data_IF_315814114149
#
_entry.id   IF_315814114149
#
_cell.length_a   1.000
_cell.length_b   1.000
_cell.length_c   1.000
_cell.angle_alpha   90.00
_cell.angle_beta   90.00
_cell.angle_gamma   90.00
#
_symmetry.space_group_name_H-M   'P 1'
#
loop_
_entity.id
_entity.type
_entity.pdbx_description
1 polymer ?
#
# COMPACT_ATOMS: atom_id res chain seq x y z
N UNK A 1 111.55 -35.08 33.77
CA UNK A 1 110.42 -33.87 33.08
C UNK A 1 110.13 -33.45 34.39
N UNK A 2 110.49 -32.10 34.77
CA UNK A 2 109.56 -31.63 35.90
C UNK A 2 108.39 -31.32 35.47
N UNK A 3 107.82 -31.73 36.85
CA UNK A 3 106.10 -31.13 36.65
C UNK A 3 105.96 -30.27 36.85
N UNK A 4 105.06 -29.34 35.74
CA UNK A 4 105.38 -27.48 36.02
C UNK A 4 104.35 -27.32 37.07
N UNK A 5 104.64 -26.04 37.81
CA UNK A 5 104.52 -25.81 39.07
C UNK A 5 103.29 -24.63 38.61
N UNK A 6 102.50 -25.00 39.57
CA UNK A 6 101.74 -23.82 39.60
C UNK A 6 101.31 -22.25 40.27
N UNK A 7 103.08 -22.14 40.84
CA UNK A 7 103.27 -21.31 41.65
C UNK A 7 103.37 -19.50 40.40
N UNK A 8 103.11 -19.84 39.54
CA UNK A 8 103.19 -18.36 38.57
C UNK A 8 101.39 -18.12 38.29
N UNK A 9 100.63 -19.16 39.11
CA UNK A 9 99.26 -18.50 38.69
C UNK A 9 98.73 -17.88 40.34
N UNK A 10 97.89 -16.40 39.62
CA UNK A 10 98.00 -15.41 41.04
C UNK A 10 96.73 -16.18 41.62
N UNK A 11 96.98 -16.40 42.98
CA UNK A 11 96.00 -17.22 44.27
C UNK A 11 94.63 -16.56 44.02
N UNK A 12 94.17 -17.68 43.48
CA UNK A 12 92.45 -17.39 43.01
C UNK A 12 92.16 -16.23 42.27
N UNK A 13 92.20 -16.23 40.99
CA UNK A 13 91.54 -15.16 40.33
C UNK A 13 90.27 -14.64 41.39
N UNK A 14 89.96 -13.88 42.01
CA UNK A 14 88.99 -13.50 42.80
C UNK A 14 87.76 -12.99 42.25
N UNK A 15 86.44 -13.70 41.73
CA UNK A 15 85.56 -13.19 41.52
C UNK A 15 84.89 -12.61 41.91
N UNK A 16 85.49 -11.36 42.65
CA UNK A 16 84.80 -10.59 43.58
C UNK A 16 84.49 -9.04 42.68
N UNK A 17 85.62 -8.78 41.78
CA UNK A 17 85.54 -7.96 40.71
C UNK A 17 84.58 -7.90 39.42
N UNK A 18 84.38 -9.31 39.39
CA UNK A 18 83.06 -9.18 38.56
C UNK A 18 81.35 -9.78 39.35
N UNK A 19 81.88 -10.29 40.42
CA UNK A 19 80.40 -9.92 41.32
C UNK A 19 79.88 -8.35 41.37
N UNK A 20 81.10 -7.23 41.56
CA UNK A 20 80.98 -5.85 41.92
C UNK A 20 80.54 -5.73 40.76
N UNK A 21 80.79 -5.72 39.25
CA UNK A 21 80.16 -5.58 38.07
C UNK A 21 78.91 -5.95 37.92
N UNK A 22 78.50 -6.91 37.85
CA UNK A 22 77.14 -7.80 38.03
C UNK A 22 76.30 -6.84 39.12
N UNK A 23 76.21 -6.63 40.14
CA UNK A 23 75.69 -6.13 41.07
C UNK A 23 75.40 -4.72 40.49
N UNK A 24 76.28 -3.43 40.02
CA UNK A 24 76.44 -2.51 39.72
C UNK A 24 75.33 -2.75 38.41
N UNK A 25 75.80 -3.31 37.72
CA UNK A 25 75.06 -3.51 36.31
C UNK A 25 73.22 -3.73 36.73
N UNK A 26 73.00 -4.27 37.82
CA UNK A 26 71.77 -5.02 38.34
C UNK A 26 71.45 -3.87 39.03
N UNK A 27 72.07 -2.92 39.22
CA UNK A 27 71.42 -1.51 40.44
C UNK A 27 71.07 -0.44 38.94
N UNK A 28 71.71 -0.61 37.92
CA UNK A 28 71.54 0.22 36.71
C UNK A 28 70.19 -0.39 36.20
N UNK A 29 70.04 -1.96 35.86
CA UNK A 29 68.72 -2.44 34.86
C UNK A 29 67.22 -1.88 36.07
N UNK A 30 67.82 -2.11 37.39
CA UNK A 30 66.47 -1.72 37.83
C UNK A 30 65.95 -0.73 38.09
N UNK A 31 67.18 0.65 38.29
CA UNK A 31 66.81 1.56 38.10
C UNK A 31 66.44 2.29 36.87
N UNK A 32 66.91 1.67 35.79
CA UNK A 32 66.23 1.54 34.30
C UNK A 32 64.40 1.30 34.42
N UNK A 33 64.22 0.36 34.60
CA UNK A 33 63.08 -0.19 34.71
C UNK A 33 61.74 0.57 35.58
N UNK A 34 62.29 1.09 36.72
CA UNK A 34 61.34 1.38 37.71
C UNK A 34 61.64 3.18 37.03
N UNK A 35 62.47 3.69 36.43
CA UNK A 35 62.07 4.82 35.79
C UNK A 35 61.40 5.09 34.30
N UNK A 36 61.15 3.67 34.05
CA UNK A 36 60.67 3.30 32.50
C UNK A 36 58.85 2.94 32.91
N UNK A 37 58.94 2.18 33.98
CA UNK A 37 57.18 2.20 34.33
C UNK A 37 56.75 3.83 35.03
N UNK A 38 57.09 4.54 34.81
CA UNK A 38 56.42 6.16 35.35
C UNK A 38 57.39 7.45 34.41
N UNK A 39 57.05 6.61 32.74
CA UNK A 39 57.60 7.70 32.26
C UNK A 39 57.11 8.52 31.73
N UNK A 40 57.41 10.18 32.06
CA UNK A 40 56.29 11.14 30.94
C UNK A 40 56.91 10.98 30.11
N UNK A 41 56.45 10.62 29.02
CA UNK A 41 56.69 10.76 27.60
C UNK A 41 56.15 11.81 26.76
N UNK A 42 56.59 12.67 26.60
CA UNK A 42 56.46 14.05 26.00
C UNK A 42 56.11 14.07 24.07
N UNK A 43 56.59 12.79 23.64
CA UNK A 43 56.47 12.09 22.48
C UNK A 43 56.93 11.78 22.24
N UNK A 44 55.98 10.23 21.63
CA UNK A 44 56.60 8.98 20.77
C UNK A 44 55.85 9.42 19.70
N UNK A 45 57.18 9.24 18.80
CA UNK A 45 57.37 8.66 17.17
C UNK A 45 57.82 7.22 16.89
N UNK A 46 56.18 5.96 16.91
CA UNK A 46 56.50 4.91 16.65
C UNK A 46 55.75 4.64 15.29
N UNK A 47 55.96 3.70 14.72
CA UNK A 47 55.60 3.24 13.66
C UNK A 47 54.28 2.36 14.43
N UNK A 48 54.47 1.51 15.25
CA UNK A 48 53.09 0.66 15.89
C UNK A 48 52.94 0.95 17.58
N UNK A 49 52.17 1.28 18.19
CA UNK A 49 52.00 0.84 19.55
C UNK A 49 50.98 -0.22 19.35
N UNK A 50 51.90 -1.01 20.50
CA UNK A 50 51.14 -2.29 20.93
C UNK A 50 51.08 -2.65 22.40
N UNK A 51 49.70 -1.82 22.84
CA UNK A 51 49.30 -2.06 24.02
C UNK A 51 47.89 -2.80 24.24
N UNK A 52 47.72 -3.20 25.43
CA UNK A 52 46.60 -4.45 26.01
C UNK A 52 45.77 -3.74 26.55
N UNK A 53 45.53 -2.48 27.24
CA UNK A 53 44.59 -1.64 27.45
C UNK A 53 45.67 -0.25 27.67
N UNK A 54 45.01 0.79 27.10
CA UNK A 54 45.48 2.20 27.06
C UNK A 54 44.72 2.83 27.95
N UNK A 55 44.77 3.10 29.13
CA UNK A 55 44.44 3.83 30.67
C UNK A 55 44.62 5.62 30.10
N UNK A 56 43.35 5.85 30.04
CA UNK A 56 44.22 7.75 29.51
C UNK A 56 42.31 8.44 29.73
N UNK A 57 42.75 9.89 30.23
CA UNK A 57 41.74 10.26 30.17
C UNK A 57 41.06 11.12 28.84
N UNK A 58 42.27 11.11 27.88
CA UNK A 58 41.40 11.55 26.42
C UNK A 58 42.65 10.84 25.35
N UNK A 59 42.33 9.96 24.64
CA UNK A 59 42.87 9.29 23.64
C UNK A 59 42.36 10.28 22.26
N UNK A 60 42.78 10.69 21.30
CA UNK A 60 42.46 11.44 20.21
C UNK A 60 43.65 10.88 19.16
N UNK A 61 42.84 10.39 18.17
CA UNK A 61 43.55 9.71 17.35
C UNK A 61 43.34 10.77 16.17
N UNK A 62 44.54 11.53 15.46
CA UNK A 62 44.39 12.02 14.48
C UNK A 62 44.54 11.60 12.91
N UNK A 63 44.14 11.74 12.36
CA UNK A 63 44.72 10.48 10.93
C UNK A 63 44.53 12.19 10.24
N UNK A 64 45.92 11.73 9.16
CA UNK A 64 46.50 12.78 8.56
C UNK A 64 45.88 12.97 7.09
N UNK A 65 44.68 12.11 6.68
CA UNK A 65 43.81 11.74 5.75
C UNK A 65 42.88 13.03 5.27
N UNK A 66 43.12 14.31 6.73
CA UNK A 66 42.55 15.33 6.06
C UNK A 66 42.28 16.08 6.84
N UNK A 67 42.36 17.96 6.34
CA UNK A 67 42.57 18.36 7.68
C UNK A 67 41.72 18.99 8.46
N UNK A 68 42.11 18.63 9.75
CA UNK A 68 41.83 18.07 10.98
C UNK A 68 40.56 16.99 11.11
N UNK A 69 40.48 15.92 10.34
CA UNK A 69 39.61 14.95 10.59
C UNK A 69 40.51 13.75 11.83
N UNK A 70 39.67 13.29 12.62
CA UNK A 70 40.15 12.95 13.99
C UNK A 70 39.01 11.84 14.42
N UNK A 71 39.65 11.08 15.27
CA UNK A 71 38.79 9.97 16.56
C UNK A 71 38.98 10.22 17.77
N UNK A 72 37.94 10.77 18.59
CA UNK A 72 38.19 10.83 20.10
C UNK A 72 37.69 10.62 20.93
N UNK A 73 38.19 10.14 21.84
CA UNK A 73 37.47 9.21 22.94
C UNK A 73 37.83 10.14 24.28
N UNK A 74 37.08 10.26 25.15
CA UNK A 74 37.23 11.16 26.26
C UNK A 74 36.28 11.08 27.39
N UNK A 75 35.87 11.68 28.39
CA UNK A 75 34.78 11.54 29.72
C UNK A 75 33.78 11.88 29.14
N UNK A 76 33.46 12.53 28.14
CA UNK A 76 32.14 12.71 27.53
C UNK A 76 31.87 11.79 26.32
N UNK A 77 32.83 10.67 26.22
CA UNK A 77 32.00 9.62 25.34
C UNK A 77 32.93 9.50 24.05
N UNK A 78 32.81 8.83 22.86
CA UNK A 78 33.66 8.92 21.15
C UNK A 78 33.25 10.16 19.95
N UNK A 79 33.77 10.66 19.98
CA UNK A 79 33.32 11.59 18.18
C UNK A 79 34.40 11.17 17.25
N UNK A 80 34.13 11.11 16.16
CA UNK A 80 34.64 10.87 14.45
C UNK A 80 34.20 11.69 13.98
N UNK A 81 35.37 12.53 13.54
CA UNK A 81 35.01 14.32 13.26
C UNK A 81 35.66 14.20 11.14
N UNK A 82 35.29 14.30 10.15
CA UNK A 82 35.73 14.30 9.01
C UNK A 82 36.89 15.65 8.62
N UNK A 83 36.84 16.53 9.63
CA UNK A 83 37.65 17.58 9.44
C UNK A 83 36.84 18.95 9.57
N UNK A 84 35.06 19.12 9.28
CA UNK A 84 34.06 19.67 8.95
C UNK A 84 33.43 19.64 10.51
N UNK A 85 32.92 18.48 10.55
CA UNK A 85 31.55 17.93 11.17
C UNK A 85 31.70 16.52 12.16
N UNK A 86 31.12 16.38 13.35
CA UNK A 86 31.55 15.35 13.67
C UNK A 86 30.13 14.21 12.68
N UNK A 87 30.23 13.22 12.34
CA UNK A 87 29.71 12.22 11.43
C UNK A 87 29.24 10.85 12.68
N UNK A 88 30.26 10.97 13.50
CA UNK A 88 29.43 9.70 15.14
C UNK A 88 30.28 11.13 15.65
N UNK A 89 28.76 10.33 16.56
CA UNK A 89 29.44 10.73 18.05
C UNK A 89 28.26 9.49 19.13
N UNK A 90 28.68 9.05 20.11
CA UNK A 90 28.42 8.49 20.99
C UNK A 90 28.76 8.84 23.14
N UNK A 91 27.64 9.10 23.46
CA UNK A 91 27.71 9.64 24.33
C UNK A 91 28.18 8.88 25.52
N UNK A 92 27.98 9.27 26.94
CA UNK A 92 28.08 8.67 28.26
C UNK A 92 27.08 8.04 28.80
N UNK A 93 25.48 8.48 27.96
CA UNK A 93 24.51 7.65 28.30
C UNK A 93 24.54 6.47 26.86
N UNK A 94 25.26 5.94 26.29
CA UNK A 94 25.19 5.16 25.07
C UNK A 94 24.58 5.86 23.81
N UNK A 95 23.58 7.02 23.57
CA UNK A 95 23.23 7.65 22.71
C UNK A 95 24.02 7.89 21.66
N UNK A 96 23.77 7.72 20.36
CA UNK A 96 24.48 7.63 19.19
C UNK A 96 23.74 8.61 18.16
N UNK A 97 24.81 9.70 17.25
CA UNK A 97 24.62 10.46 16.75
C UNK A 97 25.67 10.07 15.73
N UNK A 98 24.62 9.90 14.63
CA UNK A 98 25.50 9.31 13.01
C UNK A 98 24.94 11.12 11.95
N UNK A 99 25.81 11.75 11.40
CA UNK A 99 25.73 12.90 10.38
C UNK A 99 26.38 12.13 9.06
N UNK A 100 25.15 12.16 8.02
CA UNK A 100 25.69 12.11 7.02
C UNK A 100 26.10 10.42 6.50
N UNK A 101 25.71 8.87 7.54
CA UNK A 101 25.75 8.03 7.44
C UNK A 101 25.58 6.84 6.66
N UNK A 102 25.89 6.28 6.01
CA UNK A 102 25.27 5.20 5.27
C UNK A 102 25.84 3.71 6.03
N UNK A 103 24.44 3.26 6.46
CA UNK A 103 24.52 2.21 6.93
C UNK A 103 23.84 0.73 6.24
N UNK A 104 25.25 0.05 6.03
CA UNK A 104 24.93 -1.14 4.83
C UNK A 104 24.73 -2.45 5.48
N UNK A 105 24.14 -3.39 4.97
CA UNK A 105 23.88 -4.61 5.24
C UNK A 105 24.90 -5.40 4.71
N UNK A 106 26.04 -5.99 5.43
CA UNK A 106 26.96 -6.73 4.80
C UNK A 106 26.75 -7.80 3.57
N UNK A 107 25.24 -8.38 3.61
CA UNK A 107 25.20 -9.27 3.13
C UNK A 107 24.58 -9.01 1.74
N UNK A 108 24.36 -7.34 1.76
CA UNK A 108 23.72 -7.44 -0.01
C UNK A 108 23.99 -5.84 -0.30
N UNK A 109 23.53 -4.94 -1.59
CA UNK A 109 23.71 -3.83 -1.87
C UNK A 109 23.05 -2.72 -1.27
N UNK A 110 21.57 -3.50 -0.18
CA UNK A 110 20.74 -2.85 0.50
C UNK A 110 21.15 -1.84 1.50
N UNK A 111 21.00 -0.53 1.97
CA UNK A 111 21.45 0.54 2.87
C UNK A 111 20.17 1.11 3.59
N UNK A 112 20.37 1.64 4.52
CA UNK A 112 20.04 2.64 5.35
C UNK A 112 20.55 3.76 5.15
N UNK A 113 20.33 4.71 4.92
CA UNK A 113 20.91 6.29 4.56
C UNK A 113 20.22 7.41 5.65
N UNK A 114 21.04 8.21 6.48
CA UNK A 114 20.73 9.33 7.14
C UNK A 114 22.11 10.33 6.23
N UNK A 115 20.89 11.41 6.46
CA UNK A 115 21.95 12.66 5.58
C UNK A 115 20.80 13.94 5.70
N UNK A 116 21.90 15.14 5.33
CA UNK A 116 20.95 16.19 5.23
C UNK A 116 19.85 16.34 4.52
N UNK A 117 19.65 15.13 3.55
CA UNK A 117 18.68 15.59 2.58
C UNK A 117 17.14 14.87 3.30
N UNK A 118 18.13 13.97 4.24
CA UNK A 118 16.32 13.32 5.46
C UNK A 118 17.38 11.65 5.09
N UNK A 119 16.33 10.82 4.98
CA UNK A 119 16.24 9.31 5.18
C UNK A 119 15.96 8.58 3.84
N UNK A 120 16.82 7.76 3.79
CA UNK A 120 16.36 6.59 2.53
C UNK A 120 17.12 5.26 2.89
N UNK A 121 16.05 4.00 2.86
CA UNK A 121 16.03 3.12 2.64
C UNK A 121 16.19 2.34 1.27
N UNK A 122 16.99 1.64 0.95
CA UNK A 122 17.17 0.85 -0.57
C UNK A 122 17.37 -0.66 -0.22
N UNK A 123 16.63 -1.39 -1.21
CA UNK A 123 16.67 -2.45 -1.53
C UNK A 123 17.74 -3.00 -2.04
N UNK A 124 18.95 -2.54 -2.68
CA UNK A 124 20.08 -2.27 -3.56
C UNK A 124 20.06 -1.80 -5.14
N UNK A 125 18.20 -1.87 -5.60
CA UNK A 125 18.37 -1.37 -6.72
C UNK A 125 17.84 0.03 -6.73
N UNK A 126 16.93 0.41 -5.71
CA UNK A 126 15.82 2.08 -5.80
C UNK A 126 15.77 2.14 -4.67
N UNK A 127 15.31 3.21 -3.71
CA UNK A 127 14.99 3.43 -2.69
C UNK A 127 13.36 3.05 -2.59
N UNK A 128 12.96 2.23 -1.22
CA UNK A 128 11.85 1.65 -1.37
C UNK A 128 11.05 2.61 0.32
N UNK A 129 11.76 3.32 0.96
CA UNK A 129 11.25 4.34 1.64
C UNK A 129 12.30 6.15 1.50
N UNK A 130 11.62 7.07 1.33
CA UNK A 130 12.21 8.31 1.51
C UNK A 130 11.71 8.73 2.34
N UNK A 131 11.84 9.60 3.44
CA UNK A 131 12.00 10.86 4.03
C UNK A 131 12.43 12.02 3.86
N UNK A 132 12.19 13.49 3.17
CA UNK A 132 12.62 14.71 3.14
C UNK A 132 12.84 15.50 4.30
N UNK A 133 13.58 16.42 4.29
CA UNK A 133 13.37 17.53 6.03
C UNK A 133 12.54 17.74 5.24
N UNK A 134 11.56 18.26 4.70
CA UNK A 134 10.34 18.71 4.76
C UNK A 134 9.32 17.82 4.87
N UNK A 135 9.58 17.10 5.63
CA UNK A 135 8.70 15.62 6.02
C UNK A 135 7.70 15.42 5.19
N UNK A 136 8.14 15.15 3.60
CA UNK A 136 6.96 14.44 2.84
C UNK A 136 7.84 12.82 2.93
N UNK A 137 7.03 12.02 2.65
CA UNK A 137 7.57 10.40 3.22
C UNK A 137 7.01 9.96 0.89
N UNK A 138 7.54 9.37 0.89
CA UNK A 138 7.27 8.50 -0.47
C UNK A 138 7.68 7.00 -0.03
N UNK A 139 7.35 5.99 -0.23
CA UNK A 139 6.99 4.35 -0.39
C UNK A 139 6.84 4.06 -1.77
N UNK A 140 8.27 3.33 -2.34
CA UNK A 140 7.91 2.88 -3.80
C UNK A 140 8.03 1.13 -3.58
N UNK A 141 6.94 0.40 -4.28
CA UNK A 141 7.32 -1.17 -3.87
C UNK A 141 7.36 -1.61 -2.12
N UNK A 142 6.32 -0.64 -1.39
CA UNK A 142 6.61 -0.82 -0.35
C UNK A 142 5.33 -1.91 0.42
N UNK A 143 5.25 -3.08 1.20
CA UNK A 143 3.71 -3.77 1.51
C UNK A 143 3.88 -2.39 2.69
N UNK A 144 2.87 -2.66 2.92
CA UNK A 144 2.25 -2.06 3.80
C UNK A 144 1.20 -2.93 5.02
N UNK A 145 0.93 -2.94 5.90
CA UNK A 145 0.55 -4.22 6.46
C UNK A 145 0.16 -3.93 7.56
N UNK A 146 -1.58 -3.90 7.91
CA UNK A 146 -1.95 -3.69 9.55
C UNK A 146 -1.29 -4.77 10.25
N UNK A 147 -1.58 -5.91 10.14
CA UNK A 147 -0.91 -7.40 10.82
C UNK A 147 -1.04 -8.42 10.16
N UNK A 148 -0.13 -9.55 10.81
CA UNK A 148 -0.06 -10.88 10.20
C UNK A 148 -0.98 -11.91 10.24
N UNK A 149 -2.35 -11.71 10.26
CA UNK A 149 -3.52 -12.37 9.74
C UNK A 149 -4.81 -11.61 9.10
N UNK A 150 -5.80 -12.27 9.73
CA UNK A 150 -7.35 -11.72 9.36
C UNK A 150 -7.70 -11.18 10.46
N UNK A 151 -8.84 -10.05 10.11
CA UNK A 151 -8.67 -9.08 9.41
C UNK A 151 -7.36 -8.34 8.88
N UNK A 152 -7.25 -8.09 7.70
CA UNK A 152 -6.23 -6.81 7.63
C UNK A 152 -6.09 -5.96 6.32
N UNK A 153 -5.79 -4.88 6.56
CA UNK A 153 -5.57 -4.08 5.48
C UNK A 153 -4.15 -3.99 4.97
N UNK A 154 -4.17 -4.03 3.82
CA UNK A 154 -3.11 -4.00 3.01
C UNK A 154 -2.49 -2.73 1.58
N UNK A 155 -1.38 -2.33 1.67
CA UNK A 155 -1.33 -1.61 0.32
C UNK A 155 -0.23 -2.45 -0.42
N UNK A 156 -0.49 -2.79 -1.68
CA UNK A 156 0.48 -3.68 -1.97
C UNK A 156 0.80 -3.44 -3.87
N UNK A 157 1.37 -2.56 -3.89
CA UNK A 157 1.82 -2.32 -5.60
C UNK A 157 2.11 -3.18 -6.61
N UNK A 158 2.30 -4.31 -6.09
CA UNK A 158 2.74 -5.73 -6.80
C UNK A 158 0.80 -6.85 -7.01
N UNK A 159 0.03 -6.37 -6.22
CA UNK A 159 -0.94 -7.02 -6.18
C UNK A 159 -2.19 -5.78 -6.57
N UNK A 160 -2.33 -5.10 -5.19
CA UNK A 160 -3.37 -4.70 -5.61
C UNK A 160 -2.91 -3.08 -4.75
N UNK A 161 -3.41 -2.12 -5.56
CA UNK A 161 -3.48 -0.58 -4.76
C UNK A 161 -3.66 -0.39 -3.10
N UNK A 162 -5.13 -1.30 -2.77
CA UNK A 162 -5.51 -0.85 -1.43
C UNK A 162 -6.20 -2.12 -1.37
N UNK A 163 -6.31 -2.94 -0.12
CA UNK A 163 -7.08 -3.80 0.22
C UNK A 163 -7.34 -4.17 1.64
N UNK A 164 -8.53 -4.74 2.23
CA UNK A 164 -9.30 -5.16 2.73
C UNK A 164 -10.02 -6.60 2.75
N UNK A 165 -9.29 -7.39 4.20
CA UNK A 165 -9.60 -8.83 4.06
C UNK A 165 -9.85 -9.01 5.42
N UNK A 166 -11.08 -10.11 5.11
CA UNK A 166 -11.97 -10.80 5.96
C UNK A 166 -11.37 -12.01 6.34
N UNK A 167 -11.34 -12.79 4.73
CA UNK A 167 -10.81 -14.34 4.82
C UNK A 167 -9.85 -14.01 3.30
N UNK A 168 -9.37 -15.25 2.86
CA UNK A 168 -9.04 -15.68 1.72
C UNK A 168 -9.69 -15.34 0.48
N UNK A 169 -10.96 -15.49 0.56
CA UNK A 169 -11.65 -15.60 -0.62
C UNK A 169 -13.06 -14.23 -0.35
N UNK A 170 -13.12 -13.46 0.65
CA UNK A 170 -13.79 -12.58 1.50
C UNK A 170 -13.23 -10.78 1.60
N UNK A 171 -13.24 -10.15 0.72
CA UNK A 171 -12.26 -9.24 0.79
C UNK A 171 -12.99 -8.01 -0.37
N UNK A 172 -12.36 -6.72 -0.30
CA UNK A 172 -12.46 -5.17 -0.77
C UNK A 172 -11.28 -4.88 -0.85
N UNK A 173 -11.13 -4.68 -2.73
CA UNK A 173 -9.69 -4.25 -3.24
C UNK A 173 -9.87 -3.18 -4.02
N UNK A 174 -9.45 -2.27 -4.41
CA UNK A 174 -8.94 -1.33 -5.39
C UNK A 174 -7.97 -2.04 -6.47
N UNK A 175 -7.69 -2.33 -7.18
CA UNK A 175 -6.49 -3.04 -8.01
C UNK A 175 -6.73 -2.51 -9.46
N UNK A 176 -5.41 -1.80 -9.93
CA UNK A 176 -4.90 -1.67 -11.31
C UNK A 176 -5.11 -3.08 -11.84
N UNK A 177 -5.67 -2.93 -13.55
CA UNK A 177 -5.86 -4.47 -14.01
C UNK A 177 -4.67 -4.51 -15.00
N UNK A 178 -3.54 -4.51 -14.57
CA UNK A 178 -2.39 -4.18 -15.46
C UNK A 178 -2.86 -4.85 -17.37
N UNK A 179 -2.30 -4.56 -17.54
CA UNK A 179 -2.47 -4.33 -19.50
C UNK A 179 -3.96 -3.71 -19.71
N UNK A 180 -4.42 -3.14 -19.19
CA UNK A 180 -5.88 -2.58 -19.40
C UNK A 180 -5.82 -1.12 -19.72
N UNK A 181 -6.39 -0.62 -20.50
CA UNK A 181 -6.85 0.81 -20.66
C UNK A 181 -7.93 1.45 -19.42
N UNK A 182 -8.36 0.54 -18.53
CA UNK A 182 -9.15 0.92 -17.72
C UNK A 182 -8.23 1.37 -16.27
N UNK A 183 -9.78 1.70 -16.00
CA UNK A 183 -9.41 2.59 -13.87
C UNK A 183 -9.34 1.69 -13.18
N UNK A 184 -8.31 1.75 -11.98
CA UNK A 184 -8.66 0.74 -10.88
C UNK A 184 -9.99 0.69 -10.96
N UNK A 185 -9.99 -0.54 -10.51
CA UNK A 185 -11.48 -1.18 -10.42
C UNK A 185 -11.33 -1.36 -8.46
N UNK A 186 -12.80 -1.21 -7.89
CA UNK A 186 -13.33 -1.73 -6.67
C UNK A 186 -13.86 -2.66 -6.90
N UNK A 187 -13.11 -3.74 -6.01
CA UNK A 187 -13.85 -4.82 -6.47
C UNK A 187 -14.19 -5.82 -5.14
N UNK A 188 -15.37 -6.24 -4.83
CA UNK A 188 -15.98 -6.62 -3.10
C UNK A 188 -16.08 -8.47 -3.57
N UNK A 189 -15.21 -8.99 -3.23
CA UNK A 189 -15.43 -10.37 -3.60
C UNK A 189 -16.14 -11.49 -2.15
N UNK A 190 -16.40 -12.40 -2.70
CA UNK A 190 -17.52 -13.29 -1.64
C UNK A 190 -16.55 -14.60 -2.32
N UNK A 191 -17.17 -16.02 -1.45
CA UNK A 191 -16.74 -17.03 -2.04
C UNK A 191 -16.81 -17.47 -3.34
N UNK A 192 -18.47 -16.94 -3.47
CA UNK A 192 -18.58 -17.74 -4.75
C UNK A 192 -19.64 -16.44 -5.73
N UNK A 193 -19.06 -14.95 -5.38
CA UNK A 193 -19.42 -13.76 -6.40
C UNK A 193 -18.74 -12.55 -6.00
N UNK A 194 -18.54 -11.72 -6.68
CA UNK A 194 -17.79 -10.84 -7.15
C UNK A 194 -19.07 -9.42 -7.06
N UNK A 195 -18.57 -8.10 -6.99
CA UNK A 195 -18.77 -6.60 -7.38
C UNK A 195 -17.76 -6.02 -7.89
N UNK A 196 -17.94 -5.60 -9.33
CA UNK A 196 -16.62 -4.88 -9.74
C UNK A 196 -17.68 -3.60 -10.06
N UNK A 197 -16.06 -2.50 -9.85
CA UNK A 197 -16.85 -1.29 -10.61
C UNK A 197 -15.90 -0.64 -10.94
N UNK A 198 -15.86 0.12 -11.80
CA UNK A 198 -14.83 0.44 -12.79
C UNK A 198 -15.04 1.31 -13.63
N UNK A 199 -14.41 2.21 -14.83
CA UNK A 199 -14.05 2.97 -15.90
C UNK A 199 -13.70 2.47 -16.99
N UNK A 200 -13.93 2.56 -17.83
CA UNK A 200 -13.22 1.93 -19.28
C UNK A 200 -13.75 3.04 -20.57
N UNK A 201 -12.65 4.02 -20.82
CA UNK A 201 -13.07 4.89 -22.41
C UNK A 201 -14.12 6.14 -21.47
N UNK A 202 -15.21 5.97 -22.03
CA UNK A 202 -16.51 7.02 -21.80
C UNK A 202 -17.64 6.08 -21.12
N UNK A 203 -17.18 5.27 -20.40
CA UNK A 203 -18.42 4.33 -20.47
C UNK A 203 -18.11 3.79 -18.23
N UNK A 204 -18.79 4.34 -17.41
CA UNK A 204 -18.57 3.42 -16.21
C UNK A 204 -19.71 2.27 -15.86
N UNK A 205 -18.48 1.12 -15.42
CA UNK A 205 -19.19 -0.36 -15.64
C UNK A 205 -19.27 -0.35 -13.81
N UNK A 206 -20.70 -1.10 -13.58
CA UNK A 206 -21.06 -1.58 -12.43
C UNK A 206 -21.69 -3.12 -12.84
N UNK A 207 -20.83 -4.11 -12.16
CA UNK A 207 -21.18 -5.46 -12.14
C UNK A 207 -21.05 -6.71 -11.48
N UNK A 208 -21.90 -7.55 -11.08
CA UNK A 208 -22.17 -8.66 -10.75
C UNK A 208 -21.81 -9.85 -11.27
N UNK A 209 -21.04 -10.58 -10.30
CA UNK A 209 -21.51 -12.04 -11.08
C UNK A 209 -21.62 -13.14 -9.72
N UNK A 210 -22.34 -14.06 -9.84
CA UNK A 210 -22.44 -15.17 -9.02
C UNK A 210 -23.68 -14.36 -7.70
N UNK A 211 -23.99 -13.09 -7.64
CA UNK A 211 -24.78 -12.65 -7.04
C UNK A 211 -25.71 -11.88 -7.73
N UNK A 212 -26.75 -11.34 -7.17
CA UNK A 212 -27.81 -10.07 -7.59
C UNK A 212 -27.62 -8.59 -6.93
N UNK A 213 -27.26 -7.81 -7.97
CA UNK A 213 -27.34 -6.72 -7.71
C UNK A 213 -28.67 -6.28 -7.39
N UNK A 214 -29.00 -5.76 -5.95
CA UNK A 214 -30.69 -5.33 -5.13
C UNK A 214 -30.10 -4.02 -4.80
N UNK A 215 -30.79 -3.22 -5.64
CA UNK A 215 -30.91 -1.82 -5.82
C UNK A 215 -32.30 -1.29 -4.73
N UNK A 216 -32.43 -1.04 -3.50
CA UNK A 216 -33.44 -0.79 -2.22
C UNK A 216 -32.62 0.64 -1.62
N UNK A 217 -34.37 0.94 -1.72
CA UNK A 217 -33.92 2.52 -0.52
C UNK A 217 -35.42 2.80 0.01
N UNK A 218 -35.77 3.69 0.64
CA UNK A 218 -36.23 4.07 1.33
C UNK A 218 -37.29 5.12 0.51
N UNK A 219 -36.41 5.55 -0.48
CA UNK A 219 -36.78 7.32 -1.51
C UNK A 219 -36.94 6.17 -2.76
N UNK A 220 -36.88 7.21 -3.39
CA UNK A 220 -36.74 7.15 -4.68
C UNK A 220 -35.21 6.28 -5.51
N UNK A 221 -35.58 5.41 -6.37
CA UNK A 221 -34.38 4.87 -7.09
C UNK A 221 -33.86 5.68 -8.46
N UNK A 222 -33.32 6.83 -8.52
CA UNK A 222 -33.37 7.36 -10.12
C UNK A 222 -31.94 6.70 -10.51
N UNK A 223 -32.60 6.15 -11.76
CA UNK A 223 -32.07 5.79 -13.35
C UNK A 223 -32.16 6.54 -14.27
N UNK A 224 -30.96 7.12 -14.68
CA UNK A 224 -31.30 8.40 -16.23
C UNK A 224 -30.22 8.27 -16.48
N UNK A 225 -30.97 8.30 -17.90
CA UNK A 225 -30.12 8.02 -19.47
C UNK A 225 -30.48 8.50 -20.42
N UNK A 226 -30.08 8.52 -21.51
CA UNK A 226 -30.95 8.72 -22.76
C UNK A 226 -31.97 7.45 -23.41
N UNK A 227 -30.89 6.13 -22.75
CA UNK A 227 -31.88 5.12 -22.98
C UNK A 227 -31.51 4.23 -21.80
N UNK A 228 -32.32 3.36 -21.34
CA UNK A 228 -32.19 2.41 -20.09
C UNK A 228 -32.65 1.42 -20.79
N UNK A 229 -31.69 -0.02 -21.24
CA UNK A 229 -31.66 -0.57 -21.64
C UNK A 229 -31.18 -2.36 -20.90
N UNK A 230 -32.38 -2.67 -20.53
CA UNK A 230 -32.27 -4.06 -19.95
C UNK A 230 -32.18 -5.23 -21.27
N UNK A 231 -30.94 -5.51 -20.79
CA UNK A 231 -30.63 -6.65 -21.27
C UNK A 231 -30.49 -7.92 -20.98
N UNK A 232 -31.00 -9.22 -20.77
CA UNK A 232 -30.67 -10.49 -19.96
C UNK A 232 -29.50 -11.08 -20.97
N UNK A 233 -28.89 -11.49 -20.09
CA UNK A 233 -27.59 -12.37 -20.41
C UNK A 233 -28.11 -13.51 -21.11
N UNK A 234 -27.07 -14.29 -21.96
CA UNK A 234 -26.74 -14.53 -23.10
C UNK A 234 -28.83 -15.11 -23.69
N UNK A 235 -29.33 -14.01 -23.65
CA UNK A 235 -30.16 -14.00 -24.82
C UNK A 235 -32.04 -14.78 -24.33
N UNK A 236 -31.65 -15.42 -23.13
CA UNK A 236 -32.41 -16.08 -22.90
C UNK A 236 -33.52 -15.94 -21.59
N UNK A 237 -33.33 -14.77 -21.29
CA UNK A 237 -34.30 -14.39 -19.89
C UNK A 237 -34.82 -13.55 -20.37
N UNK A 238 -36.38 -13.49 -19.81
CA UNK A 238 -36.76 -12.68 -20.23
C UNK A 238 -36.32 -11.01 -19.04
N UNK A 239 -36.82 -9.79 -19.77
CA UNK A 239 -36.70 -8.91 -18.76
C UNK A 239 -38.12 -8.76 -17.96
N UNK A 240 -38.64 -9.71 -16.95
CA UNK A 240 -39.75 -10.43 -16.53
C UNK A 240 -39.87 -8.81 -15.05
N UNK A 241 -40.21 -7.98 -15.43
CA UNK A 241 -40.75 -6.91 -14.55
C UNK A 241 -42.62 -7.17 -14.72
N UNK A 242 -43.05 -7.43 -13.50
CA UNK A 242 -44.66 -8.18 -14.20
C UNK A 242 -45.27 -6.90 -14.05
N UNK A 243 -46.32 -6.77 -14.91
CA UNK A 243 -47.06 -5.64 -15.34
C UNK A 243 -47.89 -4.97 -13.82
N UNK A 244 -48.08 -5.37 -13.23
CA UNK A 244 -48.41 -5.13 -11.56
C UNK A 244 -47.19 -4.56 -11.12
N UNK A 245 -46.39 -4.47 -11.10
CA UNK A 245 -44.58 -3.75 -10.58
C UNK A 245 -44.31 -2.15 -11.12
N UNK A 246 -44.80 -2.40 -12.70
CA UNK A 246 -44.53 -1.12 -13.18
C UNK A 246 -45.34 -0.22 -12.89
N UNK A 247 -45.22 0.93 -12.06
CA UNK A 247 -46.37 1.76 -11.82
C UNK A 247 -46.32 3.55 -12.30
N UNK A 248 -46.98 4.13 -12.54
CA UNK A 248 -46.60 5.53 -12.85
C UNK A 248 -47.02 5.92 -11.49
N UNK A 249 -45.71 7.30 -11.23
CA UNK A 249 -45.77 7.72 -9.79
C UNK A 249 -46.84 8.88 -10.03
N UNK A 250 -47.59 9.43 -10.87
CA UNK A 250 -48.65 10.57 -10.87
C UNK A 250 -49.74 10.10 -10.62
N UNK A 251 -50.48 8.88 -11.10
CA UNK A 251 -51.46 8.34 -11.19
C UNK A 251 -51.09 7.31 -9.86
N UNK A 252 -50.64 6.76 -9.94
CA UNK A 252 -50.06 5.38 -8.88
C UNK A 252 -50.81 4.25 -9.30
N UNK A 253 -51.13 4.13 -10.40
CA UNK A 253 -51.93 3.24 -11.15
C UNK A 253 -50.33 2.32 -11.96
N UNK A 254 -50.51 0.73 -12.02
CA UNK A 254 -49.82 -0.20 -12.84
C UNK A 254 -50.22 -0.18 -13.71
N UNK A 255 -49.23 -0.40 -14.68
CA UNK A 255 -49.44 -0.50 -16.13
C UNK A 255 -50.19 -1.43 -16.52
N UNK A 256 -50.42 -2.61 -15.71
CA UNK A 256 -51.90 -4.15 -15.50
C UNK A 256 -52.61 -2.94 -15.18
N UNK A 257 -53.02 -2.27 -14.28
CA UNK A 257 -54.23 -1.64 -14.02
C UNK A 257 -54.20 -0.47 -15.27
N UNK A 258 -53.83 0.10 -16.24
CA UNK A 258 -53.75 0.81 -17.32
C UNK A 258 -54.37 -0.05 -18.31
N UNK A 259 -53.71 -1.10 -18.33
CA UNK A 259 -53.74 -2.21 -19.73
C UNK A 259 -55.24 -2.58 -19.29
N UNK A 260 -55.24 -3.06 -17.83
CA UNK A 260 -56.76 -3.66 -17.60
C UNK A 260 -58.12 -2.02 -18.20
N UNK A 261 -57.90 -1.33 -17.53
CA UNK A 261 -58.43 -0.47 -17.61
C UNK A 261 -58.83 -0.09 -19.86
N UNK A 262 -57.78 -0.05 -20.16
CA UNK A 262 -58.21 -0.10 -21.54
C UNK A 262 -58.68 -1.08 -21.83
N UNK A 263 -58.73 -2.44 -21.77
CA UNK A 263 -59.31 -3.13 -22.09
C UNK A 263 -60.84 -3.58 -21.81
N UNK A 264 -60.75 -2.81 -20.58
CA UNK A 264 -62.61 -2.98 -19.78
C UNK A 264 -63.12 -1.73 -20.21
N UNK A 265 -62.63 -0.34 -20.66
CA UNK A 265 -62.96 0.35 -21.44
C UNK A 265 -63.77 0.40 -23.01
N UNK A 266 -63.63 -1.04 -23.64
CA UNK A 266 -64.23 -1.92 -24.39
C UNK A 266 -65.14 -2.76 -23.96
N UNK A 267 -65.59 -2.29 -22.91
CA UNK A 267 -66.76 -3.11 -22.11
C UNK A 267 -68.09 -2.57 -23.28
N UNK A 268 -68.92 -4.04 -23.35
CA UNK A 268 -70.13 -3.49 -24.08
C UNK A 268 -71.02 -2.47 -23.92
N UNK A 269 -71.20 -1.35 -24.39
CA UNK A 269 -71.74 -0.03 -24.35
C UNK A 269 -72.97 -1.04 -24.74
N UNK A 270 -73.44 -1.33 -23.57
CA UNK A 270 -74.80 -2.58 -23.87
C UNK A 270 -75.82 -1.59 -24.26
N UNK A 271 -75.70 -0.45 -24.50
CA UNK A 271 -76.54 0.37 -25.48
C UNK A 271 -76.55 0.60 -27.36
N UNK A 272 -77.24 -0.90 -26.69
CA UNK A 272 -77.75 -0.97 -28.28
C UNK A 272 -78.91 0.21 -28.35
N UNK A 273 -78.80 1.05 -29.28
CA UNK A 273 -79.86 2.16 -29.50
C UNK A 273 -80.75 1.59 -31.07
N UNK A 274 -81.32 2.46 -31.17
CA UNK A 274 -82.31 2.19 -32.56
C UNK A 274 -81.45 2.84 -33.65
N UNK A 275 -81.02 2.27 -34.90
CA UNK A 275 -80.29 2.74 -35.97
C UNK A 275 -81.18 3.34 -37.00
N UNK A 276 -80.86 4.20 -37.14
CA UNK A 276 -82.01 4.35 -38.60
C UNK A 276 -81.42 4.06 -40.05
N UNK A 277 -80.12 3.91 -40.25
CA UNK A 277 -79.63 2.97 -41.32
C UNK A 277 -78.81 4.28 -42.15
N UNK A 278 -79.33 5.55 -41.80
CA UNK A 278 -78.99 6.25 -42.28
C UNK A 278 -80.44 6.74 -43.33
N UNK A 279 -81.55 6.58 -42.92
CA UNK A 279 -83.17 6.51 -43.42
C UNK A 279 -83.90 7.22 -42.55
N UNK A 280 -84.38 8.34 -41.97
CA UNK A 280 -85.05 8.92 -40.89
C UNK A 280 -85.98 8.08 -40.63
N UNK A 281 -86.80 7.54 -39.83
CA UNK A 281 -88.62 6.85 -39.27
C UNK A 281 -89.37 7.47 -39.68
N UNK A 282 -90.32 6.75 -40.24
CA UNK A 282 -91.32 7.37 -40.93
C UNK A 282 -91.45 7.94 -42.19
N UNK A 283 -89.68 7.47 -43.06
CA UNK A 283 -90.09 7.22 -44.63
C UNK A 283 -90.65 6.06 -45.52
N UNK A 284 -91.38 6.72 -46.21
CA UNK A 284 -92.21 6.20 -46.97
C UNK A 284 -91.19 5.63 -48.22
N UNK A 285 -90.95 3.86 -48.03
CA UNK A 285 -90.22 3.04 -49.00
C UNK A 285 -91.32 2.49 -50.18
N UNK A 286 -91.11 2.58 -51.52
CA UNK A 286 -91.86 2.21 -52.51
C UNK A 286 -90.96 0.46 -52.73
N UNK A 287 -91.90 -0.17 -52.53
CA UNK A 287 -91.51 -1.73 -52.77
C UNK A 287 -91.48 -1.90 -54.00
N UNK A 288 -90.94 -2.75 -54.61
CA UNK A 288 -90.64 -3.43 -55.93
C UNK A 288 -92.17 -3.75 -57.01
N UNK A 289 -93.44 -4.32 -55.81
CA UNK A 289 -94.43 -4.55 -56.26
C UNK A 289 -95.48 -2.92 -56.59
N UNK A 290 -95.18 -1.73 -56.55
CA UNK A 290 -95.77 -0.38 -56.41
C UNK A 290 -96.28 -0.25 -55.38
N UNK A 291 -96.45 -0.94 -54.14
CA UNK A 291 -96.90 -0.60 -52.63
C UNK A 291 -95.70 0.65 -51.83
N UNK A 292 -96.34 0.61 -50.86
CA UNK A 292 -94.76 0.89 -50.13
C UNK A 292 -95.05 0.45 -48.24
N UNK A 293 -93.85 0.58 -47.51
CA UNK A 293 -93.70 0.45 -46.52
C UNK A 293 -92.81 1.55 -45.70
N UNK A 294 -93.50 2.13 -44.45
CA UNK A 294 -92.80 3.21 -43.85
C UNK A 294 -91.61 2.01 -42.93
N UNK A 295 -90.81 2.40 -42.91
CA UNK A 295 -89.31 2.39 -42.33
C UNK A 295 -89.39 2.93 -40.89
N UNK A 296 -88.92 1.83 -40.18
CA UNK A 296 -89.42 1.95 -38.86
C UNK A 296 -87.92 2.13 -38.03
N UNK A 297 -86.63 2.34 -38.80
CA UNK A 297 -85.75 2.11 -38.37
C UNK A 297 -85.04 0.42 -37.85
N UNK A 298 -83.86 0.46 -37.58
CA UNK A 298 -83.15 -1.10 -36.85
C UNK A 298 -83.58 -1.07 -35.35
N UNK A 299 -84.44 -2.17 -35.00
CA UNK A 299 -85.01 -2.45 -34.22
C UNK A 299 -83.97 -2.36 -33.11
N UNK A 300 -83.11 -3.29 -32.94
CA UNK A 300 -81.89 -3.35 -32.50
C UNK A 300 -80.58 -3.66 -33.14
N UNK A 301 -79.49 -3.21 -32.49
CA UNK A 301 -78.41 -3.98 -33.16
C UNK A 301 -77.02 -3.83 -31.97
N UNK A 302 -76.15 -4.83 -32.52
CA UNK A 302 -75.19 -4.72 -30.91
C UNK A 302 -73.91 -4.83 -32.02
N UNK A 303 -72.58 -4.06 -31.11
CA UNK A 303 -71.61 -4.11 -31.31
C UNK A 303 -70.56 -4.73 -30.64
N UNK A 304 -70.09 -5.63 -31.06
CA UNK A 304 -68.58 -6.89 -30.97
C UNK A 304 -67.76 -5.47 -31.24
N UNK A 305 -66.72 -4.56 -30.50
CA UNK A 305 -65.35 -4.53 -30.48
C UNK A 305 -64.42 -5.85 -30.01
N UNK A 306 -63.41 -6.33 -30.87
CA UNK A 306 -62.64 -7.10 -30.38
C UNK A 306 -61.39 -6.68 -29.70
#
# INVERSE_FOLDING_TARGET
MPIPDLSGVPPWASFDDHQSKLNDIVAKYNNLLVNLDSLNVVSLTADHIDAGTIDANVVTIRSDLNAGAFVEINGNGMRINNGSRDTFTADINGMVTMTGATIRNNLGTGFIQLSDQGMAINNGSYNTFTANTAGYVTMTGALIQSQTGYPYVIMDPGSTLFGAYSAANNYLTVQALGGTSQSPQVLIAAPNANMQMFVSGLSAFLGTTGANLNLTSNLDVIIQGRNIKLTPDNGNYDVIVPFDQFKDDASGRTLYQELLGKATSGSQTGLGGAANGGIAPGTVLQKADGGTVTWVGISAHTHTQN
#
